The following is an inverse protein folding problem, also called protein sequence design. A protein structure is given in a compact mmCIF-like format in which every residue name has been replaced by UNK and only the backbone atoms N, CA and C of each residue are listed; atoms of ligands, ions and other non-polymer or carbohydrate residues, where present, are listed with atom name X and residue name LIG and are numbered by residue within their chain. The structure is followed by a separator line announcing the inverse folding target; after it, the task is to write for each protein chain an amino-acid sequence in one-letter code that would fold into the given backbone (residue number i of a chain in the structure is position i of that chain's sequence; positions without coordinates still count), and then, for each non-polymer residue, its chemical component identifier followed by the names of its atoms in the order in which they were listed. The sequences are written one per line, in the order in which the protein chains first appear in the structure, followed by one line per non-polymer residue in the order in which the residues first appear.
data_IF_283861332064
#
_entry.id   IF_283861332064
#
_cell.length_a   1.000
_cell.length_b   1.000
_cell.length_c   1.000
_cell.angle_alpha   90.00
_cell.angle_beta   90.00
_cell.angle_gamma   90.00
#
_symmetry.space_group_name_H-M   'P 1'
#
loop_
_entity.id
_entity.type
_entity.pdbx_description
1 polymer ?
#
# COMPACT_ATOMS: atom_id res chain seq x y z
N UNK A 1 -5.94 -5.27 -32.92
CA UNK A 1 -4.78 -5.25 -33.15
C UNK A 1 -4.18 -3.65 -32.08
N UNK A 2 -5.28 -2.82 -32.50
CA UNK A 2 -5.00 -1.95 -31.29
C UNK A 2 -5.39 -1.87 -29.94
N UNK A 3 -6.14 -3.35 -29.32
CA UNK A 3 -6.76 -3.55 -28.05
C UNK A 3 -5.72 -4.19 -27.42
N UNK A 4 -4.52 -4.77 -27.76
CA UNK A 4 -3.53 -5.15 -27.11
C UNK A 4 -2.72 -3.96 -26.55
N UNK A 5 -2.45 -2.73 -27.34
CA UNK A 5 -1.55 -1.74 -26.92
C UNK A 5 -2.08 -1.21 -25.76
N UNK A 6 -4.17 -0.82 -25.72
CA UNK A 6 -4.62 -0.54 -24.55
C UNK A 6 -4.67 -0.87 -23.36
N UNK A 7 -4.38 -2.31 -23.47
CA UNK A 7 -4.47 -3.16 -22.14
C UNK A 7 -2.67 -3.29 -21.75
N UNK A 8 -2.26 -2.79 -22.68
CA UNK A 8 -0.69 -2.53 -22.13
C UNK A 8 -0.08 -1.13 -21.35
N UNK A 9 -0.73 -0.23 -21.94
CA UNK A 9 -0.43 1.01 -21.30
C UNK A 9 -1.54 1.66 -20.19
N UNK A 10 -2.45 0.52 -20.19
CA UNK A 10 -3.75 0.98 -18.52
C UNK A 10 -2.99 -0.25 -17.56
N UNK A 11 -1.77 -1.43 -17.81
CA UNK A 11 -1.16 -1.99 -17.04
C UNK A 11 -0.55 -1.46 -16.26
N UNK A 12 0.52 -0.18 -17.14
CA UNK A 12 1.77 0.60 -16.72
C UNK A 12 1.15 1.81 -16.28
N UNK A 13 -0.19 2.35 -16.81
CA UNK A 13 -0.86 3.25 -15.36
C UNK A 13 -1.07 2.92 -14.50
N UNK A 14 -1.75 1.47 -14.58
CA UNK A 14 -1.64 1.21 -12.78
C UNK A 14 -0.53 0.46 -12.31
N UNK A 15 0.71 0.33 -12.80
CA UNK A 15 1.58 0.00 -12.09
C UNK A 15 2.17 1.15 -11.46
N UNK A 16 2.64 2.30 -12.44
CA UNK A 16 2.75 3.64 -11.81
C UNK A 16 1.92 4.15 -11.01
N UNK A 17 0.52 3.98 -10.86
CA UNK A 17 0.19 4.09 -9.92
C UNK A 17 0.01 3.49 -8.08
N UNK A 18 0.39 2.32 -8.54
CA UNK A 18 0.74 1.78 -7.32
C UNK A 18 2.21 1.61 -6.87
N UNK A 19 2.94 2.32 -7.55
CA UNK A 19 4.43 3.01 -7.25
C UNK A 19 4.00 3.88 -6.47
N UNK A 20 3.27 5.09 -7.15
CA UNK A 20 2.91 6.45 -6.41
C UNK A 20 2.16 6.01 -4.79
N UNK A 21 1.59 5.36 -4.99
CA UNK A 21 0.85 5.40 -3.66
C UNK A 21 1.67 4.17 -2.45
N UNK A 22 2.57 3.43 -2.70
CA UNK A 22 3.81 2.60 -1.90
C UNK A 22 4.62 3.64 -1.79
N UNK A 23 5.03 4.82 -2.42
CA UNK A 23 5.75 6.02 -1.93
C UNK A 23 5.10 6.78 -0.72
N UNK A 24 4.17 6.96 -1.03
CA UNK A 24 2.57 7.55 -0.38
C UNK A 24 3.10 6.95 1.41
N UNK A 25 2.79 5.67 1.31
CA UNK A 25 2.82 5.00 1.98
C UNK A 25 3.89 5.12 3.07
N UNK A 26 5.22 4.64 2.90
CA UNK A 26 6.59 4.87 2.58
C UNK A 26 6.90 6.32 3.69
N UNK A 27 6.29 7.15 3.12
CA UNK A 27 6.61 8.14 3.52
C UNK A 27 5.95 8.63 5.01
N UNK A 28 4.84 8.33 5.43
CA UNK A 28 3.89 7.78 6.44
C UNK A 28 4.20 7.06 7.29
N UNK A 29 4.38 5.47 6.92
CA UNK A 29 5.49 4.94 7.60
C UNK A 29 6.46 5.23 8.39
N UNK A 30 7.65 6.22 7.58
CA UNK A 30 8.88 6.39 8.05
C UNK A 30 8.56 7.44 9.11
N UNK A 31 7.77 8.44 8.73
CA UNK A 31 6.90 9.59 9.79
C UNK A 31 6.76 9.10 11.02
N UNK A 32 5.37 8.47 10.92
CA UNK A 32 5.22 7.50 11.96
C UNK A 32 6.32 6.76 13.32
N UNK A 33 7.17 6.64 12.72
CA UNK A 33 8.01 5.45 13.09
C UNK A 33 9.06 6.12 14.11
N UNK A 34 8.93 7.95 13.28
CA UNK A 34 9.68 8.76 14.14
C UNK A 34 9.05 9.78 15.28
N UNK A 35 8.26 9.66 15.22
CA UNK A 35 6.77 10.20 16.30
C UNK A 35 6.43 9.12 17.18
N UNK A 36 6.93 7.93 16.67
CA UNK A 36 6.77 6.76 18.21
C UNK A 36 8.12 7.06 18.62
N UNK A 37 9.29 7.13 18.56
CA UNK A 37 10.51 7.05 19.06
C UNK A 37 10.75 8.38 19.75
N UNK A 38 9.93 9.70 19.25
CA UNK A 38 9.84 10.48 20.10
C UNK A 38 8.52 10.97 21.20
N UNK A 39 8.00 10.03 20.88
CA UNK A 39 6.93 10.03 22.34
C UNK A 39 7.01 9.40 23.46
N UNK A 40 6.94 10.75 24.36
CA UNK A 40 7.04 10.80 25.59
C UNK A 40 6.27 10.04 26.31
N UNK A 41 4.81 9.78 25.93
CA UNK A 41 4.09 8.40 26.67
C UNK A 41 4.06 7.41 26.11
N UNK A 42 3.29 6.24 26.24
CA UNK A 42 3.64 5.11 26.12
C UNK A 42 1.92 4.81 24.90
N UNK A 43 1.28 5.37 25.11
CA UNK A 43 0.19 5.26 24.47
C UNK A 43 0.48 5.98 23.22
N UNK A 44 1.08 7.22 23.20
CA UNK A 44 1.83 7.62 22.15
C UNK A 44 2.38 6.91 21.11
N UNK A 45 3.45 6.41 21.69
CA UNK A 45 3.98 5.31 21.43
C UNK A 45 3.65 4.43 19.95
N UNK A 46 2.52 3.60 21.29
CA UNK A 46 1.96 2.55 20.68
C UNK A 46 1.07 2.78 19.81
N UNK A 47 0.24 4.27 19.72
CA UNK A 47 -0.60 4.68 18.87
C UNK A 47 0.13 5.14 16.98
N UNK A 48 1.44 5.66 17.48
CA UNK A 48 2.39 6.02 15.97
C UNK A 48 2.87 4.80 15.75
N UNK A 49 3.44 3.29 16.20
CA UNK A 49 3.76 2.49 16.33
C UNK A 49 2.32 1.97 15.41
N UNK A 50 1.36 1.95 15.64
CA UNK A 50 0.16 1.32 15.11
C UNK A 50 0.02 1.51 13.76
N UNK A 51 -0.14 3.28 13.21
CA UNK A 51 0.27 3.31 12.27
C UNK A 51 1.02 3.05 11.29
N UNK A 52 2.28 3.48 11.96
CA UNK A 52 3.55 3.11 10.48
C UNK A 52 3.39 1.65 10.61
N UNK A 53 3.17 0.46 11.23
CA UNK A 53 2.61 -0.93 10.99
C UNK A 53 1.46 -0.96 10.27
N UNK A 54 0.86 0.13 10.30
CA UNK A 54 -0.70 -0.51 9.05
C UNK A 54 -0.13 0.25 7.40
N UNK A 55 0.89 1.08 7.62
CA UNK A 55 1.09 2.04 6.74
C UNK A 55 2.30 0.97 5.88
N UNK A 56 3.00 0.29 6.62
CA UNK A 56 3.46 -1.17 6.05
C UNK A 56 2.93 -2.10 5.24
N UNK A 57 1.80 -2.49 6.10
CA UNK A 57 1.21 -3.58 5.68
C UNK A 57 0.35 -3.31 4.38
N UNK A 58 -0.29 -2.15 4.41
CA UNK A 58 -1.00 -1.07 3.11
C UNK A 58 -0.34 -1.17 1.58
N UNK A 59 1.65 -1.27 1.81
CA UNK A 59 2.28 -0.65 0.88
C UNK A 59 2.52 -1.80 0.74
N UNK A 60 2.74 -3.08 1.70
CA UNK A 60 2.89 -4.39 0.70
C UNK A 60 1.81 -4.61 0.25
N UNK A 61 0.68 -4.76 0.58
CA UNK A 61 -0.46 -4.93 -0.37
C UNK A 61 -0.65 -4.67 -1.57
N UNK A 62 -0.88 -3.12 -1.73
CA UNK A 62 -0.34 -2.63 -2.94
C UNK A 62 0.65 -3.51 -4.04
N UNK A 63 2.02 -3.57 -3.50
CA UNK A 63 3.29 -3.96 -4.00
C UNK A 63 3.26 -5.39 -4.65
N UNK A 64 2.51 -5.74 -3.58
CA UNK A 64 2.81 -7.39 -3.72
C UNK A 64 1.25 -7.68 -4.75
N UNK A 65 0.98 -6.78 -5.24
CA UNK A 65 -0.54 -7.34 -6.69
C UNK A 65 -1.63 -7.49 -5.70
N UNK A 66 -2.76 -7.03 -6.22
CA UNK A 66 -4.12 -7.35 -5.72
C UNK A 66 -4.58 -8.56 -6.07
N UNK A 67 -4.13 -9.79 -5.70
CA UNK A 67 -4.49 -10.74 -6.18
C UNK A 67 -6.03 -11.35 -5.28
N UNK A 68 -7.36 -10.60 -5.91
CA UNK A 68 -8.63 -11.03 -5.66
C UNK A 68 -9.19 -11.86 -5.82
N UNK A 69 -7.88 -13.34 -5.45
CA UNK A 69 -8.52 -14.63 -6.44
C UNK A 69 -9.73 -15.11 -6.59
N UNK A 70 -10.47 -15.13 -7.87
CA UNK A 70 -11.27 -15.09 -8.74
C UNK A 70 -12.09 -16.06 -7.98
N UNK A 71 -11.93 -17.23 -7.72
CA UNK A 71 -12.94 -18.35 -6.95
C UNK A 71 -14.01 -17.15 -6.63
N UNK A 72 -13.95 -16.60 -5.85
CA UNK A 72 -15.42 -16.02 -4.92
C UNK A 72 -16.77 -15.47 -6.30
N UNK A 73 -16.40 -15.42 -7.79
CA UNK A 73 -17.28 -15.26 -8.31
C UNK A 73 -17.17 -16.66 -9.27
N UNK A 74 -17.07 -17.66 -8.85
CA UNK A 74 -17.32 -19.10 -9.13
C UNK A 74 -18.00 -19.94 -8.23
N UNK A 75 -19.06 -19.35 -7.59
CA UNK A 75 -20.36 -20.25 -6.90
C UNK A 75 -21.04 -19.06 -7.10
N UNK A 76 -22.16 -19.37 -7.73
CA UNK A 76 -23.82 -19.00 -8.50
C UNK A 76 -24.53 -19.66 -9.60
#
# INVERSE_FOLDING_TARGET
MTDTQQSTEFERGQQAERERFAEYLAHFEASSRDLAQKATTEESRAYQTTIANAMKAMREAITGGFHWQDGWRQKG
#
